data_IF_808278728567
#
_entry.id   IF_808278728567
#
_cell.length_a   1.000
_cell.length_b   1.000
_cell.length_c   1.000
_cell.angle_alpha   90.00
_cell.angle_beta   90.00
_cell.angle_gamma   90.00
#
_symmetry.space_group_name_H-M   'P 1'
#
loop_
_entity.id
_entity.type
_entity.pdbx_description
1 polymer ?
#
# COMPACT_ATOMS: atom_id res chain seq x y z
N UNK A 1 -4.60 15.77 -14.16
CA UNK A 1 -3.80 15.52 -13.82
C UNK A 1 -3.58 13.89 -13.49
N UNK A 2 -2.42 13.26 -13.48
CA UNK A 2 -2.91 12.03 -12.78
C UNK A 2 -3.20 11.65 -11.67
N UNK A 3 -4.85 11.19 -10.95
CA UNK A 3 -5.01 10.48 -9.54
C UNK A 3 -4.76 9.04 -9.26
N UNK A 4 -4.31 9.18 -8.18
CA UNK A 4 -3.82 9.87 -6.87
C UNK A 4 -2.67 10.29 -7.36
N UNK A 5 -1.69 11.50 -7.23
CA UNK A 5 -0.25 11.85 -7.58
C UNK A 5 0.59 11.04 -5.98
N UNK A 6 1.46 11.29 -6.19
CA UNK A 6 2.51 10.70 -5.22
C UNK A 6 2.52 11.88 -3.80
N UNK A 7 2.59 12.97 -4.08
CA UNK A 7 2.15 13.55 -2.76
C UNK A 7 1.01 13.12 -1.92
N UNK A 8 0.04 12.86 -2.67
CA UNK A 8 -1.43 12.44 -1.83
C UNK A 8 -1.44 10.69 -1.15
N UNK A 9 -0.66 9.89 -2.25
CA UNK A 9 -0.19 9.14 -1.82
C UNK A 9 0.86 8.74 -0.18
N UNK A 10 1.97 9.23 -0.40
CA UNK A 10 3.02 9.64 0.36
C UNK A 10 1.97 10.64 2.27
N UNK A 11 0.87 11.28 1.77
CA UNK A 11 0.28 11.90 2.96
C UNK A 11 -0.48 10.80 3.52
N UNK A 12 -1.37 10.16 2.54
CA UNK A 12 -2.20 8.98 3.11
C UNK A 12 -1.74 7.89 4.02
N UNK A 13 0.02 7.52 3.64
CA UNK A 13 0.81 6.42 4.00
C UNK A 13 1.21 6.79 5.49
N UNK A 14 1.66 8.34 5.45
CA UNK A 14 2.51 8.42 6.48
C UNK A 14 1.73 9.03 7.40
N UNK A 15 0.20 9.22 7.11
CA UNK A 15 -0.46 10.22 8.48
C UNK A 15 -1.14 9.27 9.22
N UNK A 16 -0.42 7.50 9.58
CA UNK A 16 -1.06 6.97 10.04
C UNK A 16 0.43 6.73 11.47
N UNK A 17 1.14 7.26 11.19
CA UNK A 17 2.62 7.69 12.05
C UNK A 17 2.13 8.27 13.19
N UNK A 18 2.60 7.54 14.50
CA UNK A 18 2.15 8.62 15.83
C UNK A 18 3.03 9.62 15.73
N UNK A 19 2.73 10.72 16.57
CA UNK A 19 3.60 11.73 16.50
C UNK A 19 4.48 11.78 17.20
N UNK A 20 5.91 12.04 16.37
CA UNK A 20 7.07 11.76 17.28
C UNK A 20 7.99 10.32 16.34
N UNK A 21 6.84 9.18 16.09
CA UNK A 21 7.58 8.49 14.71
C UNK A 21 8.07 9.03 13.90
N UNK A 22 9.27 7.97 12.97
CA UNK A 22 9.70 8.34 11.64
C UNK A 22 8.17 7.82 10.83
N UNK A 23 8.54 8.79 9.56
CA UNK A 23 7.20 8.25 8.64
C UNK A 23 8.24 7.36 7.67
N UNK A 24 7.26 6.11 7.63
CA UNK A 24 6.79 4.84 7.24
C UNK A 24 7.49 4.98 5.61
N UNK A 25 7.07 6.15 4.95
CA UNK A 25 7.82 6.40 3.58
C UNK A 25 8.23 7.68 3.77
N UNK A 26 9.60 7.87 2.91
CA UNK A 26 10.02 9.02 2.94
C UNK A 26 11.15 9.08 1.56
N UNK A 27 10.30 8.73 0.64
CA UNK A 27 11.08 8.28 -0.61
C UNK A 27 9.71 7.85 -1.67
N UNK A 28 10.46 8.04 -2.97
CA UNK A 28 8.95 7.64 -4.26
C UNK A 28 9.11 6.35 -4.50
N UNK A 29 10.37 5.84 -4.16
CA UNK A 29 10.55 4.60 -4.78
C UNK A 29 10.30 3.72 -3.79
N UNK A 30 9.76 3.62 -2.26
CA UNK A 30 9.52 3.46 -1.14
C UNK A 30 7.57 2.76 -1.71
N UNK A 31 7.21 3.90 -2.43
CA UNK A 31 5.87 3.97 -3.29
C UNK A 31 5.89 2.87 -4.06
N UNK A 32 6.41 3.25 -4.99
CA UNK A 32 6.81 1.93 -6.26
C UNK A 32 7.19 1.45 -6.01
N UNK A 33 7.87 0.47 -5.04
CA UNK A 33 8.29 -0.62 -4.56
C UNK A 33 6.82 -1.54 -3.85
N UNK A 34 6.00 -0.78 -2.93
CA UNK A 34 4.76 -1.25 -2.13
C UNK A 34 3.94 -1.51 -3.49
N UNK A 35 3.37 -0.72 -4.02
CA UNK A 35 2.38 -0.68 -4.91
C UNK A 35 2.81 -1.93 -6.08
N UNK A 36 4.29 -2.26 -6.94
CA UNK A 36 4.67 -3.14 -7.17
C UNK A 36 4.53 -4.77 -6.61
N UNK A 37 4.62 -4.40 -5.36
CA UNK A 37 4.82 -5.57 -4.21
C UNK A 37 3.11 -6.05 -4.65
N UNK A 38 2.36 -4.93 -4.03
CA UNK A 38 0.96 -5.38 -3.79
C UNK A 38 0.60 -5.53 -5.12
N UNK A 39 0.71 -5.10 -6.22
CA UNK A 39 0.09 -5.41 -7.47
C UNK A 39 0.51 -7.02 -7.90
N UNK A 40 1.50 -7.95 -7.74
CA UNK A 40 2.35 -9.34 -7.63
C UNK A 40 1.34 -9.95 -7.07
N UNK A 41 1.15 -9.44 -5.61
CA UNK A 41 -0.07 -10.73 -4.67
C UNK A 41 -1.37 -10.32 -5.46
N UNK A 42 -1.90 -9.49 -6.31
CA UNK A 42 -3.32 -9.44 -7.03
C UNK A 42 -3.20 -10.60 -7.98
N UNK A 43 -2.02 -10.69 -8.48
CA UNK A 43 -1.43 -11.02 -9.74
C UNK A 43 -1.97 -12.77 -9.08
N UNK A 44 -0.72 -13.18 -8.44
CA UNK A 44 -0.96 -14.46 -7.57
C UNK A 44 -2.23 -14.45 -6.68
N UNK A 45 -3.17 -14.56 -7.24
CA UNK A 45 -4.54 -14.60 -6.47
C UNK A 45 -5.36 -14.05 -5.16
N UNK A 46 -4.32 -13.13 -5.09
CA UNK A 46 -4.71 -12.00 -3.49
C UNK A 46 -6.03 -11.61 -3.80
N UNK A 47 -6.97 -11.52 -3.20
CA UNK A 47 -8.26 -10.52 -3.33
C UNK A 47 -7.88 -9.07 -2.86
N UNK A 48 -8.67 -8.59 -4.20
CA UNK A 48 -8.57 -6.95 -4.46
C UNK A 48 -9.08 -6.71 -3.26
N UNK A 49 -8.95 -5.58 -2.34
CA UNK A 49 -9.77 -4.65 -1.11
C UNK A 49 -10.72 -3.43 -1.70
N UNK A 50 -10.48 -3.48 -3.33
CA UNK A 50 -11.24 -2.08 -3.31
C UNK A 50 -12.29 -2.57 -4.66
N UNK A 51 -13.59 -1.77 -4.09
CA UNK A 51 -14.89 -1.90 -5.09
C UNK A 51 -14.52 -2.28 -6.73
N UNK A 52 -15.24 -2.88 -7.17
CA UNK A 52 -15.32 -3.04 -8.78
C UNK A 52 -13.92 -3.33 -9.39
N UNK A 53 -13.13 -4.12 -8.80
CA UNK A 53 -11.34 -4.21 -9.43
C UNK A 53 -11.97 -5.68 -10.37
N UNK A 54 -12.38 -5.55 -11.04
CA UNK A 54 -13.00 -6.77 -12.26
C UNK A 54 -12.73 -5.76 -13.32
N UNK A 55 -11.61 -6.18 -14.31
CA UNK A 55 -11.25 -5.69 -15.11
C UNK A 55 -10.10 -4.85 -15.09
N UNK A 56 -9.91 -4.41 -13.80
CA UNK A 56 -8.69 -3.59 -13.76
C UNK A 56 -7.73 -3.77 -13.36
N UNK A 57 -6.31 -3.18 -14.16
CA UNK A 57 -4.88 -3.44 -13.95
C UNK A 57 -4.56 -3.73 -12.48
N UNK A 58 -4.13 -4.77 -12.44
CA UNK A 58 -3.44 -4.90 -11.03
C UNK A 58 -2.87 -3.93 -10.39
N UNK A 59 -1.96 -3.46 -10.83
CA UNK A 59 -0.96 -2.05 -10.43
C UNK A 59 -1.90 -1.33 -10.02
N UNK A 60 -3.26 -0.79 -10.99
CA UNK A 60 -3.95 -0.03 -10.12
C UNK A 60 -4.79 0.38 -9.21
N UNK A 61 -5.45 -1.09 -9.25
CA UNK A 61 -6.06 -2.27 -7.89
C UNK A 61 -5.18 -1.45 -6.79
N UNK A 62 -3.86 -2.01 -6.58
CA UNK A 62 -2.91 -1.74 -5.92
C UNK A 62 -2.72 -0.01 -4.96
N UNK A 63 -2.22 0.62 -5.93
CA UNK A 63 -2.68 2.41 -5.91
C UNK A 63 -3.84 2.97 -5.16
N UNK A 64 -4.69 2.26 -5.63
CA UNK A 64 -6.05 2.83 -5.43
C UNK A 64 -6.42 2.11 -3.83
N UNK A 65 -5.84 0.90 -3.49
CA UNK A 65 -5.65 0.06 -2.39
C UNK A 65 -4.76 1.19 -1.30
N UNK A 66 -3.58 1.15 -1.60
CA UNK A 66 -2.86 2.38 -0.92
C UNK A 66 -3.14 3.81 -0.60
N UNK A 67 -4.40 4.48 -1.39
CA UNK A 67 -4.62 5.79 -1.42
C UNK A 67 -5.74 5.69 -0.63
N UNK A 68 -7.03 4.60 -0.59
CA UNK A 68 -7.41 4.62 0.45
C UNK A 68 -7.40 3.76 1.95
N UNK A 69 -6.14 3.32 1.85
CA UNK A 69 -5.87 2.88 3.08
C UNK A 69 -5.94 1.37 3.62
N UNK A 70 -6.30 0.57 2.40
CA UNK A 70 -7.03 -0.70 2.53
C UNK A 70 -5.59 -1.53 3.02
N UNK A 71 -4.77 -1.28 1.92
CA UNK A 71 -3.57 -1.50 2.14
C UNK A 71 -2.00 -0.81 2.79
N UNK A 72 -1.17 -1.17 4.07
CA UNK A 72 -0.04 -0.36 4.94
C UNK A 72 1.39 -0.76 4.14
N UNK A 73 2.06 -0.27 4.16
CA UNK A 73 3.38 0.05 3.99
C UNK A 73 3.99 -0.77 5.18
N UNK A 74 4.36 -1.56 5.71
CA UNK A 74 4.97 -2.11 7.03
C UNK A 74 6.58 -1.31 6.98
N UNK A 75 7.12 -1.17 7.64
CA UNK A 75 8.72 -0.81 7.97
C UNK A 75 9.50 -2.10 7.88
N UNK A 76 10.89 -2.57 7.67
CA UNK A 76 11.61 -3.05 7.77
C UNK A 76 12.14 -4.02 9.28
N UNK A 77 11.43 -3.03 10.51
CA UNK A 77 11.31 -3.72 11.61
C UNK A 77 9.84 -4.37 12.57
N UNK A 78 8.85 -3.84 11.47
CA UNK A 78 7.76 -4.55 11.32
C UNK A 78 7.35 -5.66 11.22
N UNK A 79 8.42 -5.92 10.16
CA UNK A 79 8.08 -7.89 10.02
C UNK A 79 7.77 -8.95 11.13
N UNK A 80 7.17 -8.44 11.87
CA UNK A 80 7.11 -9.76 13.23
C UNK A 80 5.60 -9.39 13.24
N UNK A 81 4.36 -10.02 13.15
CA UNK A 81 3.47 -11.07 14.11
C UNK A 81 2.43 -11.27 12.52
N UNK A 82 2.62 -12.09 11.71
CA UNK A 82 1.55 -13.26 11.96
C UNK A 82 1.65 -14.62 12.90
N UNK A 83 -0.05 -13.67 13.43
CA UNK A 83 -0.35 -14.82 14.86
C UNK A 83 -1.11 -15.72 13.71
N UNK A 84 -0.20 -16.75 13.94
CA UNK A 84 -0.26 -17.99 13.67
C UNK A 84 -1.57 -18.44 14.13
N UNK A 85 -2.51 -18.40 13.44
CA UNK A 85 -3.69 -19.25 13.35
C UNK A 85 -3.95 -20.53 14.25
N UNK A 86 -4.10 -21.14 15.43
CA UNK A 86 -4.34 -21.99 16.34
C UNK A 86 -5.73 -22.44 16.50
#
# INVERSE_FOLDING_TARGET
MIHPSYNELMKVVNNNAAYGEEPVVNSRYSIVIASAKRARQIIGGAEPLVPNAAGKKPLSIAVEELYTGNVKILGEDDDVEEEGDR
#
